data_IF_235766461454
#
_entry.id   IF_235766461454
#
_cell.length_a   1.000
_cell.length_b   1.000
_cell.length_c   1.000
_cell.angle_alpha   90.00
_cell.angle_beta   90.00
_cell.angle_gamma   90.00
#
_symmetry.space_group_name_H-M   'P 1'
#
loop_
_entity.id
_entity.type
_entity.pdbx_description
1 polymer ?
2 non-polymer ?
3 non-polymer ?
4 non-polymer ?
5 non-polymer ?
6 water ?
#
# COMPACT_ATOMS: atom_id res chain seq x y z
N UNK A 14 12.78 16.16 -6.84
CA UNK A 14 12.14 15.27 -7.80
C UNK A 14 12.35 13.80 -7.48
N UNK A 15 12.32 12.96 -8.52
CA UNK A 15 12.59 11.54 -8.35
C UNK A 15 14.06 11.32 -8.02
N UNK A 16 14.31 10.36 -7.15
CA UNK A 16 15.64 10.05 -6.66
C UNK A 16 15.90 8.58 -6.98
N UNK A 17 16.82 8.33 -7.90
CA UNK A 17 17.13 6.98 -8.32
C UNK A 17 18.14 6.40 -7.33
N UNK A 18 17.84 5.23 -6.79
CA UNK A 18 18.73 4.56 -5.84
C UNK A 18 18.76 3.14 -6.35
N UNK A 19 19.83 2.80 -7.06
CA UNK A 19 19.89 1.52 -7.76
C UNK A 19 18.73 1.43 -8.73
N UNK A 20 17.99 0.31 -8.67
CA UNK A 20 16.86 0.09 -9.56
C UNK A 20 15.55 0.64 -9.00
N UNK A 21 15.60 1.35 -7.87
CA UNK A 21 14.41 1.85 -7.18
C UNK A 21 14.33 3.36 -7.33
N UNK A 22 13.14 3.92 -7.11
CA UNK A 22 12.93 5.37 -7.18
C UNK A 22 12.24 5.81 -5.90
N UNK A 23 12.72 6.92 -5.32
CA UNK A 23 12.13 7.49 -4.11
C UNK A 23 11.74 8.94 -4.39
N UNK A 24 10.60 9.35 -3.85
CA UNK A 24 10.10 10.69 -4.08
C UNK A 24 9.50 11.21 -2.78
N UNK A 25 9.97 12.36 -2.32
CA UNK A 25 9.41 12.97 -1.13
C UNK A 25 8.05 13.58 -1.45
N UNK A 26 7.05 13.21 -0.68
CA UNK A 26 5.70 13.72 -0.91
C UNK A 26 5.29 14.79 0.07
N UNK A 27 5.84 14.75 1.28
CA UNK A 27 5.57 15.71 2.34
C UNK A 27 6.75 15.64 3.29
N UNK A 28 6.84 16.56 4.25
CA UNK A 28 8.06 16.60 5.08
C UNK A 28 8.50 15.27 5.67
N UNK A 29 7.56 14.47 6.14
CA UNK A 29 7.90 13.19 6.80
C UNK A 29 7.49 11.96 5.98
N UNK A 30 7.24 12.13 4.68
CA UNK A 30 6.62 11.06 3.90
C UNK A 30 7.32 10.95 2.56
N UNK A 31 7.71 9.71 2.20
CA UNK A 31 8.30 9.40 0.90
C UNK A 31 7.55 8.25 0.24
N UNK A 32 7.49 8.28 -1.08
CA UNK A 32 7.00 7.16 -1.88
C UNK A 32 8.19 6.33 -2.34
N UNK A 33 8.13 5.03 -2.12
CA UNK A 33 9.08 4.10 -2.72
C UNK A 33 8.47 3.47 -3.97
N UNK A 34 9.29 3.30 -5.02
CA UNK A 34 8.82 2.68 -6.24
C UNK A 34 9.82 1.61 -6.66
N UNK A 35 9.29 0.44 -7.00
CA UNK A 35 10.13 -0.67 -7.45
C UNK A 35 9.49 -1.28 -8.70
N UNK A 36 10.31 -1.99 -9.48
CA UNK A 36 9.89 -2.44 -10.81
C UNK A 36 10.13 -3.92 -10.96
N UNK A 37 9.23 -4.58 -11.65
CA UNK A 37 9.44 -5.99 -11.97
C UNK A 37 9.07 -6.19 -13.43
N UNK A 38 9.98 -6.79 -14.20
CA UNK A 38 9.67 -7.15 -15.59
C UNK A 38 8.80 -8.38 -15.56
N UNK A 39 7.53 -8.21 -15.88
CA UNK A 39 6.57 -9.28 -15.88
C UNK A 39 6.36 -9.70 -17.31
N UNK A 40 6.72 -10.94 -17.67
CA UNK A 40 6.54 -11.42 -19.05
C UNK A 40 5.12 -11.14 -19.52
N UNK A 41 4.99 -10.57 -20.72
CA UNK A 41 3.70 -10.20 -21.26
C UNK A 41 3.14 -8.86 -20.80
N UNK A 42 3.81 -8.16 -19.88
CA UNK A 42 3.27 -6.92 -19.33
C UNK A 42 4.29 -5.80 -19.21
N UNK A 43 5.55 -6.01 -19.58
CA UNK A 43 6.54 -4.96 -19.40
C UNK A 43 6.98 -4.82 -17.96
N UNK A 44 7.73 -3.76 -17.72
CA UNK A 44 8.29 -3.49 -16.40
C UNK A 44 7.28 -2.70 -15.58
N UNK A 45 6.66 -3.35 -14.61
CA UNK A 45 5.55 -2.76 -13.86
C UNK A 45 6.07 -2.09 -12.59
N UNK A 46 5.72 -0.83 -12.41
CA UNK A 46 6.03 -0.08 -11.19
C UNK A 46 5.03 -0.42 -10.11
N UNK A 47 5.52 -0.48 -8.87
CA UNK A 47 4.65 -0.52 -7.69
C UNK A 47 5.15 0.46 -6.64
N UNK A 48 4.21 1.19 -6.04
CA UNK A 48 4.51 2.24 -5.07
C UNK A 48 4.08 1.81 -3.67
N UNK A 49 4.92 2.15 -2.69
CA UNK A 49 4.53 2.14 -1.29
C UNK A 49 4.99 3.41 -0.61
N UNK A 50 4.93 3.43 0.72
CA UNK A 50 5.24 4.66 1.46
C UNK A 50 6.23 4.39 2.59
N UNK A 51 6.98 5.45 2.93
CA UNK A 51 7.86 5.48 4.08
C UNK A 51 7.48 6.72 4.88
N UNK A 52 7.23 6.54 6.17
CA UNK A 52 6.79 7.65 7.02
C UNK A 52 7.74 7.78 8.22
N UNK A 53 8.30 8.96 8.47
CA UNK A 53 9.01 9.17 9.72
C UNK A 53 8.05 9.66 10.78
N UNK A 54 8.01 8.96 11.91
CA UNK A 54 7.20 9.37 13.05
C UNK A 54 8.14 9.63 14.22
N UNK A 55 8.58 10.88 14.37
CA UNK A 55 9.50 11.18 15.44
C UNK A 55 10.83 10.49 15.22
N UNK A 56 11.23 9.62 16.16
CA UNK A 56 12.50 8.92 16.01
C UNK A 56 12.39 7.51 15.45
N UNK A 57 11.31 7.22 14.73
CA UNK A 57 11.21 5.89 14.10
C UNK A 57 10.58 6.05 12.73
N UNK A 58 10.72 5.00 11.95
CA UNK A 58 10.21 4.96 10.58
C UNK A 58 9.16 3.85 10.47
N UNK A 59 8.12 4.10 9.68
CA UNK A 59 7.05 3.16 9.40
C UNK A 59 6.99 2.96 7.90
N UNK A 60 6.85 1.71 7.47
CA UNK A 60 6.80 1.37 6.05
C UNK A 60 5.43 0.85 5.68
N UNK A 61 4.91 1.29 4.55
CA UNK A 61 3.67 0.77 3.97
C UNK A 61 4.05 0.09 2.66
N UNK A 62 3.86 -1.24 2.63
CA UNK A 62 4.10 -2.17 1.51
C UNK A 62 5.57 -2.50 1.31
N UNK A 63 5.83 -3.73 0.92
CA UNK A 63 7.18 -4.09 0.50
C UNK A 63 7.38 -3.67 -0.93
N UNK A 64 8.58 -3.94 -1.48
CA UNK A 64 8.77 -3.90 -2.93
C UNK A 64 8.38 -5.27 -3.49
N UNK A 65 8.58 -5.49 -4.81
CA UNK A 65 8.22 -6.78 -5.41
C UNK A 65 9.04 -7.95 -4.86
N UNK A 66 10.29 -7.72 -4.48
CA UNK A 66 11.20 -8.82 -4.13
C UNK A 66 11.87 -8.53 -2.81
N UNK A 67 12.43 -9.58 -2.20
CA UNK A 67 13.23 -9.42 -1.00
C UNK A 67 14.42 -8.50 -1.25
N UNK A 68 15.13 -8.70 -2.36
CA UNK A 68 16.32 -7.89 -2.63
C UNK A 68 15.96 -6.42 -2.76
N UNK A 69 14.86 -6.11 -3.45
CA UNK A 69 14.44 -4.72 -3.56
C UNK A 69 14.02 -4.16 -2.21
N UNK A 70 13.36 -4.98 -1.39
CA UNK A 70 12.93 -4.50 -0.08
C UNK A 70 14.13 -4.24 0.83
N UNK A 71 15.17 -5.08 0.76
CA UNK A 71 16.42 -4.77 1.45
C UNK A 71 16.99 -3.43 0.97
N UNK A 72 16.87 -3.12 -0.32
CA UNK A 72 17.35 -1.84 -0.80
C UNK A 72 16.53 -0.67 -0.26
N UNK A 73 15.22 -0.87 -0.05
CA UNK A 73 14.44 0.16 0.62
C UNK A 73 15.00 0.44 2.00
N UNK A 74 15.31 -0.64 2.74
CA UNK A 74 15.89 -0.47 4.08
C UNK A 74 17.25 0.22 4.00
N UNK A 75 18.02 -0.04 2.95
CA UNK A 75 19.30 0.61 2.77
C UNK A 75 19.10 2.10 2.52
N UNK A 76 18.11 2.44 1.70
CA UNK A 76 17.83 3.85 1.43
C UNK A 76 17.42 4.57 2.70
N UNK A 77 16.55 3.93 3.49
CA UNK A 77 16.11 4.52 4.76
C UNK A 77 17.32 4.77 5.66
N UNK A 78 18.26 3.84 5.70
CA UNK A 78 19.43 4.02 6.54
C UNK A 78 20.26 5.22 6.09
N UNK A 79 20.38 5.43 4.78
CA UNK A 79 21.17 6.55 4.26
C UNK A 79 20.45 7.89 4.38
N UNK A 80 19.13 7.94 4.15
CA UNK A 80 18.43 9.21 4.01
C UNK A 80 17.70 9.62 5.28
N UNK A 81 17.43 8.69 6.18
CA UNK A 81 16.72 8.97 7.41
C UNK A 81 17.52 8.52 8.64
N UNK A 82 18.08 7.32 8.60
CA UNK A 82 18.98 6.84 9.64
C UNK A 82 18.28 6.75 10.99
N UNK A 83 17.10 6.13 10.98
CA UNK A 83 16.35 5.85 12.19
C UNK A 83 15.79 4.44 12.05
N UNK A 84 15.52 3.76 13.16
CA UNK A 84 15.02 2.36 13.08
C UNK A 84 13.65 2.30 12.42
N UNK A 85 13.41 1.20 11.71
CA UNK A 85 12.10 0.93 11.13
C UNK A 85 11.29 0.14 12.15
N UNK A 86 10.31 0.82 12.77
CA UNK A 86 9.60 0.18 13.90
C UNK A 86 8.62 -0.89 13.43
N UNK A 87 8.00 -0.72 12.27
CA UNK A 87 7.01 -1.68 11.79
C UNK A 87 6.75 -1.41 10.31
N UNK A 88 6.15 -2.40 9.67
CA UNK A 88 5.66 -2.29 8.31
C UNK A 88 4.24 -2.83 8.29
N UNK A 89 3.38 -2.18 7.50
CA UNK A 89 2.05 -2.68 7.24
C UNK A 89 1.95 -2.94 5.75
N UNK A 90 1.38 -4.09 5.37
CA UNK A 90 1.26 -4.46 3.96
C UNK A 90 -0.21 -4.60 3.62
N UNK A 91 -0.59 -4.18 2.40
CA UNK A 91 -1.98 -3.85 2.14
C UNK A 91 -2.79 -4.92 1.43
N UNK A 92 -2.17 -6.00 0.97
CA UNK A 92 -2.90 -7.22 0.60
C UNK A 92 -1.89 -8.27 0.15
N UNK A 93 -2.38 -9.49 -0.02
CA UNK A 93 -1.49 -10.65 -0.33
C UNK A 93 -1.31 -10.84 -1.84
N UNK A 94 -0.58 -9.88 -2.44
CA UNK A 94 -0.05 -10.04 -3.79
C UNK A 94 1.40 -9.58 -3.77
N UNK A 95 2.15 -9.97 -4.79
CA UNK A 95 3.60 -9.84 -4.80
C UNK A 95 4.06 -8.39 -4.72
N UNK A 96 3.34 -7.44 -5.36
CA UNK A 96 3.79 -6.06 -5.31
C UNK A 96 3.75 -5.47 -3.91
N UNK A 97 2.88 -6.00 -3.03
CA UNK A 97 2.73 -5.47 -1.66
C UNK A 97 3.40 -6.32 -0.60
N UNK A 98 3.59 -7.62 -0.85
CA UNK A 98 4.03 -8.60 0.14
C UNK A 98 5.23 -9.41 -0.33
N UNK A 99 5.74 -9.16 -1.53
CA UNK A 99 6.80 -10.00 -2.07
C UNK A 99 8.10 -9.93 -1.28
N UNK A 100 8.31 -8.87 -0.48
CA UNK A 100 9.54 -8.68 0.25
C UNK A 100 9.46 -8.94 1.75
N UNK A 101 8.45 -9.68 2.21
CA UNK A 101 8.29 -9.90 3.65
C UNK A 101 9.54 -10.48 4.28
N UNK A 102 10.17 -11.48 3.64
CA UNK A 102 11.32 -12.11 4.29
C UNK A 102 12.43 -11.11 4.56
N UNK A 103 12.58 -10.09 3.70
CA UNK A 103 13.60 -9.08 3.95
C UNK A 103 13.28 -8.25 5.19
N UNK A 104 12.00 -7.93 5.38
CA UNK A 104 11.61 -7.23 6.62
C UNK A 104 11.88 -8.09 7.84
N UNK A 105 11.55 -9.37 7.78
CA UNK A 105 11.76 -10.23 8.93
C UNK A 105 13.24 -10.43 9.21
N UNK A 106 14.05 -10.57 8.16
CA UNK A 106 15.50 -10.72 8.37
C UNK A 106 16.11 -9.48 9.03
N UNK A 107 15.54 -8.32 8.78
CA UNK A 107 15.97 -7.05 9.39
C UNK A 107 15.37 -6.83 10.77
N UNK A 108 14.54 -7.74 11.27
CA UNK A 108 14.00 -7.58 12.62
C UNK A 108 12.80 -6.67 12.71
N UNK A 109 12.14 -6.38 11.59
CA UNK A 109 11.03 -5.43 11.57
C UNK A 109 9.72 -6.16 11.82
N UNK A 110 8.91 -5.63 12.73
CA UNK A 110 7.58 -6.21 13.00
C UNK A 110 6.64 -5.92 11.85
N UNK A 111 5.90 -6.93 11.40
CA UNK A 111 5.06 -6.76 10.22
C UNK A 111 3.59 -7.07 10.52
N UNK A 112 2.72 -6.33 9.85
CA UNK A 112 1.27 -6.34 10.08
C UNK A 112 0.55 -6.42 8.75
N UNK A 113 -0.49 -7.24 8.69
CA UNK A 113 -1.37 -7.29 7.53
C UNK A 113 -2.78 -7.60 8.03
N UNK A 114 -3.78 -7.31 7.19
CA UNK A 114 -5.13 -7.84 7.43
C UNK A 114 -5.06 -9.34 7.74
N UNK A 115 -5.79 -9.79 8.76
CA UNK A 115 -5.87 -11.21 9.07
C UNK A 115 -6.16 -12.02 7.81
N UNK A 116 -7.04 -11.50 6.96
CA UNK A 116 -7.38 -12.24 5.74
C UNK A 116 -6.18 -12.33 4.80
N UNK A 117 -5.36 -11.28 4.72
CA UNK A 117 -4.14 -11.38 3.91
C UNK A 117 -3.22 -12.47 4.44
N UNK A 118 -3.05 -12.55 5.77
CA UNK A 118 -2.21 -13.62 6.33
C UNK A 118 -2.77 -14.99 6.04
N UNK A 119 -4.10 -15.12 6.08
CA UNK A 119 -4.72 -16.40 5.77
C UNK A 119 -4.49 -16.78 4.32
N UNK A 120 -4.59 -15.80 3.40
CA UNK A 120 -4.42 -16.07 1.98
C UNK A 120 -2.97 -16.17 1.58
N UNK A 121 -2.03 -15.67 2.39
CA UNK A 121 -0.64 -15.56 1.95
C UNK A 121 -0.09 -16.88 1.42
N UNK A 122 -0.15 -17.99 2.14
CA UNK A 122 0.44 -19.23 1.59
C UNK A 122 -0.07 -19.57 0.20
N UNK A 123 -1.39 -19.58 -0.02
CA UNK A 123 -1.88 -20.02 -1.32
C UNK A 123 -1.54 -19.02 -2.41
N UNK A 124 -1.33 -17.74 -2.06
CA UNK A 124 -0.91 -16.73 -3.01
C UNK A 124 0.59 -16.75 -3.25
N UNK A 125 1.35 -17.59 -2.54
CA UNK A 125 2.79 -17.60 -2.71
C UNK A 125 3.52 -16.54 -1.94
N UNK A 126 2.89 -15.94 -0.95
CA UNK A 126 3.49 -14.92 -0.09
C UNK A 126 3.86 -15.50 1.27
N UNK A 127 4.80 -14.84 1.92
CA UNK A 127 5.10 -15.04 3.33
C UNK A 127 4.14 -14.16 4.14
N UNK A 128 3.47 -14.76 5.14
CA UNK A 128 2.54 -13.97 5.96
C UNK A 128 3.28 -12.95 6.82
N UNK A 129 2.61 -11.84 7.09
CA UNK A 129 3.09 -10.94 8.13
C UNK A 129 2.99 -11.63 9.50
N UNK A 130 3.74 -11.07 10.46
CA UNK A 130 3.80 -11.66 11.80
C UNK A 130 2.56 -11.40 12.64
N UNK A 131 1.85 -10.31 12.35
CA UNK A 131 0.70 -9.88 13.14
C UNK A 131 -0.48 -9.63 12.22
N UNK A 132 -1.68 -9.89 12.74
CA UNK A 132 -2.93 -9.76 12.00
C UNK A 132 -3.77 -8.60 12.49
N UNK A 133 -4.21 -7.78 11.57
CA UNK A 133 -5.14 -6.70 11.85
C UNK A 133 -6.56 -7.19 11.67
N UNK A 134 -7.45 -6.76 12.55
CA UNK A 134 -8.86 -7.03 12.33
C UNK A 134 -9.59 -5.70 12.35
N UNK A 135 -10.80 -5.70 11.80
CA UNK A 135 -11.51 -4.47 11.51
C UNK A 135 -12.92 -4.48 12.08
N UNK A 136 -13.36 -3.32 12.55
CA UNK A 136 -14.73 -3.15 13.00
C UNK A 136 -15.69 -3.16 11.82
N UNK A 137 -16.98 -3.29 12.11
CA UNK A 137 -17.96 -3.37 11.04
C UNK A 137 -17.90 -2.11 10.16
N UNK A 138 -17.52 -0.98 10.75
CA UNK A 138 -17.40 0.25 9.97
C UNK A 138 -16.11 0.36 9.17
N UNK A 139 -15.22 -0.61 9.24
CA UNK A 139 -14.02 -0.58 8.44
C UNK A 139 -12.77 -0.14 9.16
N UNK A 140 -12.86 0.58 10.28
CA UNK A 140 -11.65 1.03 10.96
C UNK A 140 -10.99 -0.11 11.71
N UNK A 141 -9.66 -0.12 11.68
CA UNK A 141 -8.91 -1.17 12.35
C UNK A 141 -9.28 -1.22 13.82
N UNK A 142 -9.36 -2.43 14.35
CA UNK A 142 -9.56 -2.60 15.78
C UNK A 142 -8.27 -2.19 16.49
N UNK A 143 -8.32 -1.20 17.39
CA UNK A 143 -7.08 -0.56 17.85
C UNK A 143 -6.10 -1.50 18.54
N UNK A 144 -6.57 -2.55 19.21
CA UNK A 144 -5.64 -3.46 19.88
C UNK A 144 -4.74 -4.16 18.88
N UNK A 145 -5.20 -4.33 17.64
CA UNK A 145 -4.41 -5.07 16.67
C UNK A 145 -3.39 -4.22 15.95
N UNK A 146 -3.44 -2.90 16.12
CA UNK A 146 -2.51 -1.99 15.44
C UNK A 146 -1.83 -1.10 16.48
N UNK A 147 -1.13 -1.70 17.45
CA UNK A 147 -0.48 -0.89 18.50
C UNK A 147 0.67 -0.09 17.93
N UNK A 148 0.86 1.10 18.49
CA UNK A 148 2.04 1.93 18.18
C UNK A 148 2.12 2.28 16.70
N UNK A 149 0.96 2.45 16.05
CA UNK A 149 0.97 2.80 14.64
C UNK A 149 1.15 4.30 14.41
N UNK A 150 1.25 5.14 15.44
CA UNK A 150 1.54 6.54 15.21
C UNK A 150 0.51 7.19 14.31
N UNK A 151 0.95 7.85 13.24
CA UNK A 151 -0.01 8.55 12.38
C UNK A 151 -0.73 7.65 11.38
N UNK A 152 -0.40 6.36 11.32
CA UNK A 152 -1.00 5.51 10.30
C UNK A 152 -2.41 5.13 10.72
N UNK A 153 -3.38 5.47 9.90
CA UNK A 153 -4.79 5.21 10.20
C UNK A 153 -5.28 4.18 9.19
N UNK A 154 -5.50 2.94 9.66
CA UNK A 154 -5.72 1.82 8.75
C UNK A 154 -7.22 1.56 8.61
N UNK A 155 -7.67 1.40 7.37
CA UNK A 155 -9.09 1.27 7.07
C UNK A 155 -9.32 0.17 6.04
N UNK A 156 -10.27 -0.74 6.33
CA UNK A 156 -10.67 -1.79 5.40
C UNK A 156 -11.92 -1.30 4.68
N UNK A 157 -11.87 -1.00 3.37
CA UNK A 157 -13.01 -0.37 2.69
C UNK A 157 -14.02 -1.35 2.14
N UNK A 158 -13.79 -2.66 2.27
CA UNK A 158 -14.62 -3.67 1.63
C UNK A 158 -13.81 -4.29 0.50
N UNK A 159 -14.26 -5.43 0.00
CA UNK A 159 -13.56 -6.09 -1.10
C UNK A 159 -13.63 -5.30 -2.40
N UNK A 160 -12.54 -5.37 -3.16
CA UNK A 160 -12.49 -4.60 -4.39
C UNK A 160 -11.45 -5.16 -5.33
N UNK A 161 -10.26 -4.56 -5.31
CA UNK A 161 -9.15 -5.14 -6.07
C UNK A 161 -8.89 -6.57 -5.63
N UNK A 162 -8.98 -6.82 -4.33
CA UNK A 162 -9.00 -8.17 -3.74
C UNK A 162 -9.97 -8.16 -2.57
N UNK A 163 -10.21 -9.35 -2.03
CA UNK A 163 -11.07 -9.47 -0.85
C UNK A 163 -10.44 -8.84 0.38
N UNK A 164 -9.10 -8.83 0.46
CA UNK A 164 -8.36 -8.43 1.65
C UNK A 164 -7.76 -7.04 1.59
N UNK A 165 -7.97 -6.29 0.52
CA UNK A 165 -7.28 -5.00 0.37
C UNK A 165 -7.58 -4.03 1.51
N UNK A 166 -6.53 -3.39 2.05
CA UNK A 166 -6.70 -2.36 3.07
C UNK A 166 -6.03 -1.07 2.61
N UNK A 167 -6.35 0.02 3.30
CA UNK A 167 -5.91 1.36 2.91
C UNK A 167 -5.39 2.10 4.14
N UNK A 168 -4.61 3.16 3.92
CA UNK A 168 -3.92 3.80 5.04
C UNK A 168 -3.91 5.31 4.86
N UNK A 169 -4.37 6.05 5.85
CA UNK A 169 -4.24 7.49 5.89
C UNK A 169 -3.06 7.88 6.78
N UNK A 170 -2.46 9.03 6.51
CA UNK A 170 -1.35 9.51 7.33
C UNK A 170 -1.83 10.77 8.06
N UNK A 171 -2.04 10.65 9.36
CA UNK A 171 -2.48 11.80 10.15
C UNK A 171 -1.45 12.92 10.09
N UNK A 172 -1.95 14.14 10.15
CA UNK A 172 -1.07 15.29 10.03
C UNK A 172 -0.58 15.59 8.63
N UNK A 173 -1.12 14.90 7.62
CA UNK A 173 -0.80 15.16 6.23
C UNK A 173 -2.09 15.16 5.43
N UNK A 174 -1.99 15.53 4.15
CA UNK A 174 -3.14 15.46 3.27
C UNK A 174 -3.17 14.17 2.46
N UNK A 175 -2.43 13.14 2.90
CA UNK A 175 -2.16 11.94 2.11
C UNK A 175 -3.02 10.79 2.61
N UNK A 176 -3.66 10.09 1.68
CA UNK A 176 -4.24 8.78 1.90
C UNK A 176 -3.75 7.81 0.83
N UNK A 177 -3.46 6.59 1.23
CA UNK A 177 -2.91 5.57 0.36
C UNK A 177 -3.98 4.55 0.03
N UNK A 178 -4.35 4.45 -1.25
CA UNK A 178 -5.34 3.49 -1.67
C UNK A 178 -4.79 2.15 -2.14
N UNK A 179 -3.46 2.01 -2.23
CA UNK A 179 -2.90 0.75 -2.66
C UNK A 179 -3.35 0.42 -4.07
N UNK A 180 -3.68 -0.84 -4.29
CA UNK A 180 -4.10 -1.26 -5.61
C UNK A 180 -5.60 -1.11 -5.83
N UNK A 181 -6.34 -0.68 -4.82
CA UNK A 181 -7.76 -0.43 -5.00
C UNK A 181 -8.01 0.75 -5.93
N UNK A 182 -7.20 1.81 -5.82
CA UNK A 182 -7.45 3.07 -6.51
C UNK A 182 -6.53 3.20 -7.70
N UNK A 183 -7.07 3.67 -8.83
CA UNK A 183 -6.34 3.98 -10.05
C UNK A 183 -6.47 5.47 -10.33
N UNK A 184 -5.59 6.00 -11.18
CA UNK A 184 -5.53 7.44 -11.30
C UNK A 184 -6.68 8.00 -12.14
N UNK A 185 -6.82 9.33 -12.09
CA UNK A 185 -8.00 10.01 -12.62
C UNK A 185 -8.04 9.96 -14.14
N UNK A 186 -6.91 9.70 -14.79
CA UNK A 186 -6.83 9.54 -16.23
C UNK A 186 -6.69 8.08 -16.65
N UNK A 187 -6.81 7.14 -15.71
CA UNK A 187 -6.67 5.73 -16.04
C UNK A 187 -7.75 5.29 -17.02
N UNK A 188 -7.40 4.33 -17.88
CA UNK A 188 -8.28 3.91 -18.96
C UNK A 188 -9.24 2.81 -18.54
N UNK A 189 -8.77 1.82 -17.78
CA UNK A 189 -9.61 0.70 -17.38
C UNK A 189 -9.16 0.16 -16.03
N UNK A 190 -9.87 -0.88 -15.57
CA UNK A 190 -9.50 -1.65 -14.39
C UNK A 190 -9.04 -3.06 -14.73
N UNK A 191 -9.40 -3.59 -15.90
CA UNK A 191 -9.07 -4.93 -16.28
C UNK A 191 -10.15 -5.94 -15.89
N UNK A 192 -9.84 -7.21 -16.16
CA UNK A 192 -10.69 -8.31 -15.71
C UNK A 192 -9.89 -9.24 -14.81
N UNK A 193 -9.34 -8.69 -13.72
CA UNK A 193 -8.46 -9.45 -12.86
C UNK A 193 -9.26 -10.45 -12.02
N UNK A 194 -8.77 -11.69 -11.95
CA UNK A 194 -9.52 -12.79 -11.36
C UNK A 194 -9.77 -12.67 -9.87
N UNK A 195 -8.91 -11.94 -9.14
CA UNK A 195 -9.10 -11.81 -7.71
C UNK A 195 -10.06 -10.71 -7.32
N UNK A 196 -10.52 -9.91 -8.27
CA UNK A 196 -11.34 -8.75 -7.96
C UNK A 196 -12.74 -9.16 -7.54
N UNK A 197 -13.32 -8.39 -6.63
CA UNK A 197 -14.70 -8.62 -6.21
C UNK A 197 -15.58 -7.72 -7.07
N UNK A 198 -16.24 -8.32 -8.06
CA UNK A 198 -16.96 -7.52 -9.04
C UNK A 198 -18.21 -6.88 -8.42
N UNK A 199 -18.85 -7.60 -7.50
CA UNK A 199 -20.08 -7.10 -6.89
C UNK A 199 -19.81 -5.85 -6.04
N UNK A 200 -18.72 -5.85 -5.27
CA UNK A 200 -18.54 -4.86 -4.23
C UNK A 200 -17.50 -3.78 -4.54
N UNK A 201 -16.74 -3.91 -5.64
CA UNK A 201 -15.60 -3.03 -5.88
C UNK A 201 -16.00 -1.56 -5.83
N UNK A 202 -17.09 -1.19 -6.51
CA UNK A 202 -17.45 0.22 -6.61
C UNK A 202 -17.73 0.84 -5.24
N UNK A 203 -18.47 0.13 -4.38
CA UNK A 203 -18.77 0.70 -3.07
C UNK A 203 -17.52 0.83 -2.22
N UNK A 204 -16.57 -0.09 -2.40
CA UNK A 204 -15.36 -0.07 -1.58
C UNK A 204 -14.50 1.12 -1.93
N UNK A 205 -14.41 1.43 -3.23
CA UNK A 205 -13.67 2.61 -3.64
C UNK A 205 -14.27 3.87 -3.01
N UNK A 206 -15.60 3.98 -3.04
CA UNK A 206 -16.24 5.15 -2.45
C UNK A 206 -16.07 5.19 -0.94
N UNK A 207 -16.07 4.01 -0.29
CA UNK A 207 -15.87 3.95 1.16
C UNK A 207 -14.48 4.46 1.56
N UNK A 208 -13.44 4.13 0.76
CA UNK A 208 -12.12 4.68 1.00
C UNK A 208 -12.13 6.22 0.98
N UNK A 209 -12.77 6.82 -0.05
CA UNK A 209 -12.82 8.27 -0.11
C UNK A 209 -13.55 8.88 1.06
N UNK A 210 -14.62 8.23 1.51
CA UNK A 210 -15.38 8.75 2.64
C UNK A 210 -14.64 8.59 3.96
N UNK A 211 -13.76 7.58 4.06
CA UNK A 211 -12.98 7.38 5.28
C UNK A 211 -11.93 8.45 5.47
N UNK A 212 -11.42 9.01 4.37
CA UNK A 212 -10.36 10.03 4.41
C UNK A 212 -10.88 11.25 3.65
N UNK A 213 -11.92 11.90 4.17
CA UNK A 213 -12.65 12.89 3.37
C UNK A 213 -11.86 14.12 3.06
N UNK A 214 -10.81 14.41 3.83
CA UNK A 214 -10.04 15.63 3.63
C UNK A 214 -8.70 15.41 2.93
N UNK A 215 -8.31 14.16 2.67
CA UNK A 215 -7.06 13.90 1.97
C UNK A 215 -7.11 14.45 0.55
N UNK A 216 -6.16 15.32 0.21
CA UNK A 216 -6.11 15.88 -1.12
C UNK A 216 -5.06 15.23 -2.01
N UNK A 217 -4.13 14.48 -1.44
CA UNK A 217 -3.15 13.73 -2.20
C UNK A 217 -3.43 12.23 -2.04
N UNK A 218 -3.89 11.61 -3.11
CA UNK A 218 -4.24 10.20 -3.13
C UNK A 218 -3.07 9.46 -3.76
N UNK A 219 -2.40 8.65 -2.95
CA UNK A 219 -1.26 7.84 -3.36
C UNK A 219 -1.77 6.45 -3.72
N UNK A 220 -1.19 5.83 -4.75
CA UNK A 220 -1.69 4.54 -5.16
C UNK A 220 -0.55 3.71 -5.71
N UNK A 221 -0.82 2.40 -5.90
CA UNK A 221 0.26 1.47 -6.23
C UNK A 221 0.84 1.67 -7.61
N UNK A 222 0.03 2.02 -8.61
CA UNK A 222 0.50 1.93 -9.98
C UNK A 222 0.34 3.22 -10.76
N UNK A 223 0.24 4.35 -10.08
CA UNK A 223 0.26 5.66 -10.72
C UNK A 223 0.90 6.64 -9.76
N UNK A 224 1.31 7.80 -10.28
CA UNK A 224 1.82 8.86 -9.43
C UNK A 224 0.70 9.44 -8.57
N UNK A 225 1.04 10.14 -7.47
CA UNK A 225 0.00 10.71 -6.61
C UNK A 225 -0.93 11.63 -7.39
N UNK A 226 -2.22 11.52 -7.09
CA UNK A 226 -3.26 12.25 -7.81
C UNK A 226 -4.18 12.98 -6.85
N UNK A 227 -5.01 13.85 -7.41
CA UNK A 227 -6.03 14.50 -6.60
C UNK A 227 -7.13 13.50 -6.26
N UNK A 228 -8.14 13.99 -5.53
CA UNK A 228 -9.26 13.13 -5.18
C UNK A 228 -10.05 12.67 -6.40
N UNK A 229 -9.85 13.27 -7.57
CA UNK A 229 -10.50 12.76 -8.77
C UNK A 229 -10.13 11.31 -9.06
N UNK A 230 -9.01 10.83 -8.52
CA UNK A 230 -8.66 9.43 -8.70
C UNK A 230 -9.74 8.53 -8.09
N UNK A 231 -10.25 8.93 -6.93
CA UNK A 231 -11.30 8.14 -6.29
C UNK A 231 -12.58 8.20 -7.10
N UNK A 232 -13.03 9.42 -7.44
CA UNK A 232 -14.27 9.56 -8.20
C UNK A 232 -14.15 8.79 -9.51
N UNK A 233 -12.99 8.88 -10.16
CA UNK A 233 -12.84 8.21 -11.45
C UNK A 233 -12.78 6.70 -11.30
N UNK A 234 -12.03 6.18 -10.30
CA UNK A 234 -12.01 4.73 -10.08
C UNK A 234 -13.40 4.21 -9.75
N UNK A 235 -14.13 4.92 -8.89
CA UNK A 235 -15.49 4.53 -8.58
C UNK A 235 -16.38 4.62 -9.81
N UNK A 236 -16.35 5.78 -10.49
CA UNK A 236 -17.17 5.98 -11.69
C UNK A 236 -16.90 4.90 -12.72
N UNK A 237 -15.65 4.45 -12.82
CA UNK A 237 -15.28 3.34 -13.70
C UNK A 237 -15.79 2.01 -13.16
N UNK A 238 -15.65 1.77 -11.85
CA UNK A 238 -16.12 0.52 -11.26
C UNK A 238 -17.64 0.37 -11.36
N UNK A 239 -18.38 1.48 -11.52
CA UNK A 239 -19.83 1.38 -11.72
C UNK A 239 -20.17 0.54 -12.95
N UNK A 240 -19.46 0.77 -14.05
CA UNK A 240 -19.70 0.10 -15.34
C UNK A 240 -19.27 -1.35 -15.34
N UNK A 241 -19.03 -1.91 -14.17
CA UNK A 241 -18.83 -3.34 -14.01
C UNK A 241 -19.93 -3.99 -13.19
N UNK A 242 -20.76 -3.20 -12.51
CA UNK A 242 -21.87 -3.72 -11.75
C UNK A 242 -23.15 -3.74 -12.56
#
# INVERSE_FOLDING_TARGET
GEIRPTIGQQMETGDQRFGDLVFRQLAPNVWQHTSYLDMPGFGAVASNGLIVRDGGRVLVVDTAWTDDQTAQILNWIKQEINLPVALAVVTHAHQDKMGGMDALHAAGIATYANALSNQLAPQEGMVAAQHSLTFAANGWVEPATAPNFGPLKVFYPGPGHTSDNITVGIDGTDIAFGGCLIKDSKAKSLGNLGDADTEHYAASARAFGAAFPKASMIVMSHSAPDSRAAITHTARMADKLR
#
